data_IF_974464477910
#
_entry.id   IF_974464477910
#
_cell.length_a   1.000
_cell.length_b   1.000
_cell.length_c   1.000
_cell.angle_alpha   90.00
_cell.angle_beta   90.00
_cell.angle_gamma   90.00
#
_symmetry.space_group_name_H-M   'P 1'
#
loop_
_entity.id
_entity.type
_entity.pdbx_description
1 polymer ?
#
# COMPACT_ATOMS: atom_id res chain seq x y z
N UNK A 1 -6.70 -4.99 -7.36
CA UNK A 1 -6.40 -3.73 -7.18
C UNK A 1 -7.54 -3.04 -7.80
N UNK A 2 -7.75 -1.59 -6.98
CA UNK A 2 -8.71 -0.56 -7.40
C UNK A 2 -8.26 0.24 -8.25
N UNK A 3 -8.50 0.23 -9.47
CA UNK A 3 -7.86 0.86 -10.93
C UNK A 3 -8.97 2.65 -11.05
N UNK A 4 -10.24 2.81 -10.43
CA UNK A 4 -10.56 3.98 -10.33
C UNK A 4 -10.14 4.45 -9.87
N UNK A 5 -9.57 4.28 -8.27
CA UNK A 5 -8.91 5.02 -7.26
C UNK A 5 -7.59 5.39 -7.57
N UNK A 6 -6.62 4.52 -8.28
CA UNK A 6 -5.59 4.98 -8.95
C UNK A 6 -5.44 6.06 -10.01
N UNK A 7 -6.44 6.15 -11.33
CA UNK A 7 -6.66 7.66 -11.58
C UNK A 7 -6.92 8.91 -10.93
N UNK A 8 -7.73 8.71 -9.53
CA UNK A 8 -8.20 9.51 -9.15
C UNK A 8 -6.99 9.80 -8.46
N UNK A 9 -5.66 9.19 -7.76
CA UNK A 9 -4.29 9.88 -7.19
C UNK A 9 -3.59 10.47 -8.48
N UNK A 10 -3.60 9.90 -9.36
CA UNK A 10 -2.76 10.36 -10.46
C UNK A 10 -3.76 11.88 -10.81
N UNK A 11 -4.67 11.99 -10.84
CA UNK A 11 -5.38 13.27 -10.83
C UNK A 11 -5.23 14.57 -9.87
N UNK A 12 -4.73 13.97 -8.52
CA UNK A 12 -5.22 14.82 -7.38
C UNK A 12 -3.53 14.82 -7.02
N UNK A 13 -2.41 14.22 -7.83
CA UNK A 13 -1.21 14.54 -7.42
C UNK A 13 -0.91 13.74 -6.41
N UNK A 14 -1.73 12.57 -5.64
CA UNK A 14 -1.31 12.21 -4.94
C UNK A 14 -2.02 12.52 -3.37
N UNK A 15 -2.35 13.62 -3.50
CA UNK A 15 -3.33 14.17 -2.23
C UNK A 15 -4.36 13.81 -1.69
N UNK A 16 -4.92 12.33 -2.61
CA UNK A 16 -6.41 11.96 -2.38
C UNK A 16 -5.92 10.71 -1.28
N UNK A 17 -5.90 11.20 -0.03
CA UNK A 17 -5.78 10.43 1.40
C UNK A 17 -6.98 9.10 1.42
N UNK A 18 -7.09 8.03 1.91
CA UNK A 18 -7.82 6.84 2.29
C UNK A 18 -7.95 5.92 0.87
N UNK A 19 -7.84 6.12 0.33
CA UNK A 19 -8.24 5.52 -1.06
C UNK A 19 -7.82 4.05 -1.43
N UNK A 20 -6.54 3.90 -0.54
CA UNK A 20 -5.82 2.53 -0.82
C UNK A 20 -6.17 1.07 -0.50
N UNK A 21 -6.07 0.52 -1.23
CA UNK A 21 -5.85 -1.37 -0.69
C UNK A 21 -5.02 -1.59 0.04
N UNK A 22 -5.30 -2.84 1.23
CA UNK A 22 -4.44 -3.65 1.80
C UNK A 22 -3.15 -3.79 1.01
N UNK A 23 -3.28 -4.64 0.09
CA UNK A 23 -1.63 -4.63 -0.72
C UNK A 23 -1.13 -3.39 -1.06
N UNK A 24 -1.82 -1.78 -1.66
CA UNK A 24 -0.80 -0.84 -1.92
C UNK A 24 -0.46 0.13 -0.36
N UNK A 25 -1.42 -0.32 0.46
CA UNK A 25 -0.31 0.07 1.87
C UNK A 25 0.43 -0.80 2.71
N UNK A 26 0.41 -2.06 1.87
CA UNK A 26 1.59 -3.08 2.51
C UNK A 26 2.76 -2.56 1.68
N UNK A 27 2.71 -2.67 0.22
CA UNK A 27 3.64 -2.08 -0.99
C UNK A 27 4.39 -0.47 -0.20
N UNK A 28 3.26 0.04 0.31
CA UNK A 28 4.12 1.69 0.76
C UNK A 28 4.85 1.29 1.95
N UNK A 29 3.96 0.93 3.44
CA UNK A 29 4.84 0.49 4.47
C UNK A 29 6.35 -0.17 4.21
N UNK A 30 6.44 -1.16 3.22
CA UNK A 30 7.17 -2.29 3.55
C UNK A 30 8.38 -1.68 2.51
N UNK A 31 8.08 -1.32 1.55
CA UNK A 31 9.42 -0.97 0.58
C UNK A 31 9.08 1.11 -0.26
N UNK A 32 8.69 1.39 0.51
CA UNK A 32 8.50 3.32 -0.43
C UNK A 32 8.97 4.40 1.20
N UNK A 33 9.30 5.19 0.85
CA UNK A 33 9.06 6.34 1.92
C UNK A 33 7.55 6.94 1.94
N UNK A 34 7.62 7.96 3.20
CA UNK A 34 6.16 8.17 3.42
C UNK A 34 5.55 9.73 2.57
N UNK A 35 6.68 10.21 1.45
CA UNK A 35 6.44 11.22 0.64
C UNK A 35 5.76 11.15 -0.08
N UNK A 36 4.49 12.12 0.08
CA UNK A 36 3.52 12.41 -1.16
C UNK A 36 3.38 12.76 -2.43
N UNK A 37 4.35 12.21 -3.10
CA UNK A 37 4.47 12.15 -4.50
C UNK A 37 3.45 11.22 -5.40
N UNK A 38 3.83 11.82 -6.56
CA UNK A 38 2.91 11.16 -7.63
C UNK A 38 4.01 9.77 -7.87
N UNK A 39 5.17 10.10 -8.54
CA UNK A 39 6.08 9.23 -8.44
C UNK A 39 5.88 7.73 -7.58
N UNK A 40 6.06 8.09 -6.27
CA UNK A 40 5.80 7.06 -5.24
C UNK A 40 4.41 6.34 -5.29
N UNK A 41 3.68 7.24 -5.81
CA UNK A 41 1.90 6.32 -5.40
C UNK A 41 2.26 5.36 -6.85
N UNK A 42 2.63 5.66 -8.09
CA UNK A 42 3.13 4.68 -9.08
C UNK A 42 3.96 3.48 -8.64
N UNK A 43 5.08 3.64 -7.88
CA UNK A 43 5.60 2.71 -7.26
C UNK A 43 4.69 2.06 -6.50
N UNK A 44 3.72 2.59 -5.44
CA UNK A 44 3.21 1.77 -5.02
C UNK A 44 2.25 0.78 -5.74
N UNK A 45 1.41 1.15 -6.89
CA UNK A 45 0.57 0.44 -7.52
C UNK A 45 1.25 -0.45 -8.11
N UNK A 46 2.67 -0.75 -9.05
CA UNK A 46 3.12 -1.58 -9.46
C UNK A 46 3.82 -2.63 -8.60
N UNK A 47 4.18 -2.09 -7.41
CA UNK A 47 4.76 -3.12 -6.48
C UNK A 47 3.32 -3.75 -5.63
N UNK A 48 2.20 -3.20 -5.61
CA UNK A 48 0.74 -3.80 -5.18
C UNK A 48 0.58 -4.98 -6.36
N UNK A 49 0.93 -4.50 -7.59
CA UNK A 49 0.39 -5.65 -8.55
C UNK A 49 1.38 -6.72 -8.30
N UNK A 50 2.88 -6.82 -8.39
CA UNK A 50 3.22 -7.68 -8.37
C UNK A 50 3.43 -8.92 -7.07
N UNK A 51 3.15 -7.83 -5.73
CA UNK A 51 2.44 -8.73 -4.62
C UNK A 51 1.33 -9.54 -5.22
N UNK A 52 0.23 -8.93 -5.45
CA UNK A 52 -0.78 -9.89 -5.79
C UNK A 52 -0.59 -10.79 -7.01
N UNK A 53 0.57 -10.82 -7.76
CA UNK A 53 0.76 -12.21 -8.74
C UNK A 53 1.33 -13.18 -8.12
N UNK A 54 2.05 -12.52 -6.79
CA UNK A 54 3.28 -13.72 -6.17
C UNK A 54 2.33 -14.23 -4.88
N UNK A 55 1.70 -13.71 -4.51
CA UNK A 55 1.21 -13.87 -2.95
C UNK A 55 -0.76 -14.12 -3.39
N UNK A 56 -1.06 -14.98 -2.32
CA UNK A 56 -2.72 -15.00 -2.47
C UNK A 56 -3.02 -14.01 -1.26
N UNK A 57 -3.77 -13.56 -0.95
CA UNK A 57 -4.56 -12.29 -0.71
C UNK A 57 -4.50 -12.55 1.03
N UNK A 58 -4.55 -13.87 1.75
CA UNK A 58 -4.63 -14.14 2.61
C UNK A 58 -3.05 -14.02 3.24
N UNK A 59 -1.71 -14.71 2.48
CA UNK A 59 -0.45 -14.05 2.58
C UNK A 59 -0.19 -12.67 2.52
N UNK A 60 -1.11 -11.55 1.41
CA UNK A 60 -0.94 -10.43 1.70
C UNK A 60 -1.70 -9.73 2.99
N UNK A 61 -2.77 -10.71 3.65
CA UNK A 61 -3.15 -9.68 4.90
C UNK A 61 -2.26 -10.00 5.99
N UNK A 62 -1.75 -11.53 6.18
CA UNK A 62 -0.72 -11.55 7.05
C UNK A 62 0.37 -10.60 7.33
N UNK A 63 1.08 -10.41 5.99
CA UNK A 63 2.36 -9.94 5.86
C UNK A 63 1.64 -8.12 6.17
N UNK A 64 0.82 -8.10 5.96
CA UNK A 64 0.13 -6.39 6.37
C UNK A 64 0.07 -5.96 7.78
N UNK A 65 -0.72 -7.31 8.59
CA UNK A 65 -0.77 -7.16 9.63
C UNK A 65 0.47 -7.47 10.42
N UNK A 66 1.73 -8.16 9.92
CA UNK A 66 2.82 -8.25 10.48
C UNK A 66 3.63 -6.82 10.29
N UNK A 67 3.36 -6.09 9.27
CA UNK A 67 4.16 -4.76 9.18
C UNK A 67 3.57 -3.45 9.30
N UNK A 68 1.79 -3.76 10.05
CA UNK A 68 1.08 -2.70 10.44
C UNK A 68 1.41 -1.98 11.76
N UNK A 69 1.71 -0.74 12.00
CA UNK A 69 2.00 -0.05 13.24
C UNK A 69 0.42 -0.09 14.11
N UNK A 70 0.17 -0.65 15.12
CA UNK A 70 -1.19 -0.64 15.93
C UNK A 70 -1.25 0.55 17.20
N UNK A 71 0.53 0.88 17.55
CA UNK A 71 0.71 2.12 18.11
C UNK A 71 1.22 1.81 19.27
N UNK A 72 1.87 2.80 20.07
CA UNK A 72 2.42 2.39 21.78
C UNK A 72 3.66 1.63 21.40
N UNK A 73 4.75 1.72 20.21
CA UNK A 73 5.63 1.38 19.66
C UNK A 73 5.50 -0.41 19.29
N UNK A 74 4.37 -0.73 18.98
CA UNK A 74 3.75 -2.01 18.31
C UNK A 74 3.44 -1.99 17.06
N UNK A 75 4.16 -3.18 16.43
CA UNK A 75 4.47 -3.31 14.95
C UNK A 75 4.31 -4.87 15.02
N UNK A 76 3.02 -5.22 14.17
CA UNK A 76 2.70 -6.35 14.20
C UNK A 76 1.99 -6.84 15.01
N UNK A 77 1.34 -7.96 14.68
CA UNK A 77 -0.11 -8.45 15.63
C UNK A 77 0.36 -9.96 15.67
N UNK A 78 1.91 -10.73 15.94
CA UNK A 78 2.21 -11.66 15.51
C UNK A 78 0.98 -13.18 16.09
#
# INVERSE_FOLDING_TARGET
>A
INYGRFFLAILTAGRSGGGSTITQQLAKNAYLSQDQTVERKAKEFFLALELTKKYSKEQILTMYLNNAYFGNGVWGVE
#
